data_IF_029855150240
#
_entry.id   IF_029855150240
#
_cell.length_a   1.000
_cell.length_b   1.000
_cell.length_c   1.000
_cell.angle_alpha   90.00
_cell.angle_beta   90.00
_cell.angle_gamma   90.00
#
_symmetry.space_group_name_H-M   'P 1'
#
loop_
_entity.id
_entity.type
_entity.pdbx_description
1 polymer ?
#
# COMPACT_ATOMS: atom_id res chain seq x y z
N UNK A 1 -18.04 14.11 -20.18
CA UNK A 1 -18.97 14.64 -19.92
C UNK A 1 -19.67 15.83 -21.05
N UNK A 2 -20.83 15.41 -21.73
CA UNK A 2 -20.91 16.02 -22.86
C UNK A 2 -21.88 17.44 -22.76
N UNK A 3 -22.59 18.14 -23.93
CA UNK A 3 -22.87 19.78 -23.47
C UNK A 3 -24.38 19.41 -22.80
N UNK A 4 -24.80 18.56 -23.39
CA UNK A 4 -25.96 17.98 -23.20
C UNK A 4 -25.70 17.26 -21.05
N UNK A 5 -24.80 17.07 -20.09
CA UNK A 5 -24.64 16.72 -19.17
C UNK A 5 -24.69 15.36 -19.01
N UNK A 6 -24.49 15.15 -20.63
CA UNK A 6 -24.94 13.41 -20.32
C UNK A 6 -23.32 12.52 -20.05
N UNK A 7 -23.15 11.55 -19.59
CA UNK A 7 -21.68 10.96 -19.15
C UNK A 7 -22.06 9.64 -20.40
N UNK A 8 -20.64 9.33 -20.95
CA UNK A 8 -20.59 8.33 -21.92
C UNK A 8 -19.04 7.87 -21.54
N UNK A 9 -19.28 6.28 -21.62
CA UNK A 9 -18.39 5.33 -21.14
C UNK A 9 -17.75 5.35 -22.70
N UNK A 10 -16.43 5.56 -22.57
CA UNK A 10 -15.68 5.22 -24.11
C UNK A 10 -15.19 3.89 -24.12
N UNK A 11 -14.61 3.29 -23.17
CA UNK A 11 -14.23 2.32 -22.79
C UNK A 11 -14.95 1.60 -21.69
N UNK A 12 -15.10 -0.04 -21.95
CA UNK A 12 -15.98 -0.81 -20.40
C UNK A 12 -14.87 -1.54 -20.14
N UNK A 13 -14.41 -1.54 -19.14
CA UNK A 13 -13.54 -2.09 -18.20
C UNK A 13 -14.19 -2.90 -17.48
N UNK A 14 -14.38 -4.31 -17.30
CA UNK A 14 -14.92 -5.25 -16.57
C UNK A 14 -14.98 -5.15 -15.70
N UNK A 15 -15.18 -4.45 -14.67
CA UNK A 15 -15.07 -4.46 -13.00
C UNK A 15 -15.47 -5.99 -12.56
N UNK A 16 -15.09 -6.78 -11.46
CA UNK A 16 -15.42 -7.75 -10.62
C UNK A 16 -15.73 -7.46 -9.66
N UNK A 17 -16.82 -8.29 -8.93
CA UNK A 17 -17.10 -7.82 -7.48
C UNK A 17 -15.84 -7.88 -6.34
N UNK A 18 -15.85 -6.89 -5.58
CA UNK A 18 -14.24 -7.08 -4.22
C UNK A 18 -13.08 -6.76 -5.00
N UNK A 19 -13.33 -6.12 -6.24
CA UNK A 19 -11.79 -5.48 -6.78
C UNK A 19 -11.21 -3.82 -6.10
N UNK A 20 -9.60 -4.24 -5.25
CA UNK A 20 -9.96 -2.70 -4.36
C UNK A 20 -8.43 -2.63 -5.24
N UNK A 21 -8.28 -1.13 -5.65
CA UNK A 21 -7.16 -0.49 -6.30
C UNK A 21 -6.73 -1.19 -7.39
N UNK A 22 -6.89 -2.24 -7.97
CA UNK A 22 -7.08 -2.57 -9.51
C UNK A 22 -6.64 -1.88 -10.83
N UNK A 23 -8.02 -1.11 -10.40
CA UNK A 23 -8.22 -0.39 -11.69
C UNK A 23 -8.77 1.35 -11.34
N UNK A 24 -8.55 1.92 -12.45
CA UNK A 24 -8.99 3.37 -12.39
C UNK A 24 -9.97 3.83 -13.02
N UNK A 25 -11.35 4.57 -12.79
CA UNK A 25 -11.80 5.09 -14.14
C UNK A 25 -11.73 6.73 -13.97
N UNK A 26 -11.02 7.07 -15.28
CA UNK A 26 -11.04 8.43 -15.71
C UNK A 26 -12.54 9.38 -15.99
N UNK A 27 -12.51 10.19 -15.43
CA UNK A 27 -14.01 11.08 -15.87
C UNK A 27 -13.28 12.46 -16.40
N UNK A 28 -13.91 12.70 -17.64
CA UNK A 28 -13.36 13.84 -18.27
C UNK A 28 -14.04 14.36 -18.38
N UNK A 29 -14.20 15.55 -18.40
CA UNK A 29 -15.20 17.08 -17.72
C UNK A 29 -14.73 18.17 -18.51
N UNK A 30 -15.21 18.69 -19.63
CA UNK A 30 -14.84 19.98 -20.32
C UNK A 30 -14.30 21.11 -19.20
N UNK A 31 -13.44 21.89 -19.90
CA UNK A 31 -12.90 23.04 -19.21
C UNK A 31 -14.41 24.58 -18.60
N UNK A 32 -15.37 24.34 -20.01
CA UNK A 32 -16.20 25.20 -19.80
C UNK A 32 -17.52 24.53 -19.72
N UNK A 33 -18.44 25.07 -19.22
CA UNK A 33 -19.91 24.67 -19.70
C UNK A 33 -20.82 25.96 -19.51
N UNK A 34 -21.40 26.10 -21.16
CA UNK A 34 -21.58 27.68 -21.41
C UNK A 34 -20.65 28.83 -20.44
N UNK A 35 -21.01 29.32 -20.02
CA UNK A 35 -20.59 30.87 -19.62
C UNK A 35 -19.84 30.33 -18.32
N UNK A 36 -19.50 29.07 -17.92
CA UNK A 36 -18.97 28.50 -16.33
C UNK A 36 -17.82 28.27 -16.33
N UNK A 37 -17.13 28.73 -16.05
CA UNK A 37 -15.04 27.81 -16.08
C UNK A 37 -15.72 26.92 -14.75
N UNK A 38 -15.31 25.59 -15.49
CA UNK A 38 -14.96 24.41 -14.57
C UNK A 38 -14.12 24.21 -14.06
N UNK A 39 -12.60 24.56 -14.03
CA UNK A 39 -11.24 24.59 -13.60
C UNK A 39 -11.63 24.62 -12.02
N UNK A 40 -12.35 25.31 -11.40
CA UNK A 40 -12.33 25.49 -10.28
C UNK A 40 -13.28 24.90 -9.35
N UNK A 41 -13.83 24.23 -10.01
CA UNK A 41 -14.96 22.89 -9.78
C UNK A 41 -14.36 22.22 -8.88
N UNK A 42 -14.88 21.36 -7.71
CA UNK A 42 -14.62 20.43 -7.31
C UNK A 42 -15.61 18.89 -7.55
N UNK A 43 -15.44 17.71 -8.03
CA UNK A 43 -16.05 16.94 -8.42
C UNK A 43 -16.32 16.19 -7.82
N UNK A 44 -17.32 15.61 -6.69
CA UNK A 44 -18.35 14.82 -6.18
C UNK A 44 -19.10 13.47 -6.94
N UNK A 45 -18.57 12.16 -6.85
CA UNK A 45 -19.55 11.02 -7.42
C UNK A 45 -20.08 11.19 -6.15
N UNK A 46 -21.37 10.99 -6.82
CA UNK A 46 -22.67 9.78 -5.65
C UNK A 46 -23.09 8.92 -6.36
N UNK A 47 -23.27 7.95 -5.81
CA UNK A 47 -24.02 6.63 -6.58
C UNK A 47 -24.89 5.73 -5.10
N UNK A 48 -25.42 4.98 -5.22
CA UNK A 48 -26.30 4.08 -4.11
C UNK A 48 -25.74 2.77 -4.85
N UNK A 49 -25.26 2.18 -4.05
CA UNK A 49 -24.97 0.22 -3.89
C UNK A 49 -26.26 0.01 -4.06
N UNK A 50 -26.20 -1.86 -4.35
CA UNK A 50 -27.18 -2.51 -4.57
C UNK A 50 -27.56 -2.82 -2.82
N UNK A 51 -27.00 -2.50 -1.48
CA UNK A 51 -27.39 -2.58 -0.36
C UNK A 51 -28.89 -1.40 -0.36
N UNK A 52 -28.84 -0.75 -1.13
CA UNK A 52 -29.30 0.41 -1.44
C UNK A 52 -28.42 1.69 -0.07
N UNK A 53 -27.21 1.59 -0.18
CA UNK A 53 -26.35 2.42 0.65
C UNK A 53 -26.13 3.75 -0.38
N UNK A 54 -26.24 4.93 0.10
CA UNK A 54 -25.85 5.99 -0.62
C UNK A 54 -24.27 6.34 -0.39
N UNK A 55 -23.45 6.42 -1.17
CA UNK A 55 -22.35 7.12 -0.78
C UNK A 55 -22.00 8.33 -1.92
N UNK A 56 -21.14 8.92 -1.23
CA UNK A 56 -20.41 10.21 -1.79
C UNK A 56 -18.92 10.18 -1.44
N UNK A 57 -18.15 10.53 -3.07
CA UNK A 57 -16.69 10.54 -2.60
C UNK A 57 -16.00 11.19 -3.71
N UNK A 58 -15.31 12.54 -2.98
CA UNK A 58 -14.56 13.64 -3.49
C UNK A 58 -13.68 13.16 -4.77
N UNK A 59 -13.90 13.15 -5.94
CA UNK A 59 -12.75 12.82 -6.87
C UNK A 59 -11.33 13.60 -6.65
N UNK A 60 -10.29 13.03 -6.78
CA UNK A 60 -8.90 13.47 -7.22
C UNK A 60 -8.92 14.30 -8.61
N UNK A 61 -8.53 15.46 -8.73
CA UNK A 61 -8.48 15.99 -9.66
C UNK A 61 -6.69 16.44 -10.33
N UNK A 62 -6.53 16.27 -11.45
CA UNK A 62 -5.26 16.45 -11.61
C UNK A 62 -4.64 17.83 -11.93
N UNK A 63 -3.92 17.95 -11.96
CA UNK A 63 -3.13 19.25 -11.56
C UNK A 63 -3.37 20.47 -13.64
N UNK A 64 -2.77 19.75 -14.66
CA UNK A 64 -2.97 19.42 -16.09
C UNK A 64 -4.07 19.25 -16.85
N UNK A 65 -4.24 19.62 -17.70
CA UNK A 65 -5.37 19.42 -18.75
C UNK A 65 -5.03 17.67 -19.64
N UNK A 66 -6.05 16.97 -19.56
CA UNK A 66 -5.89 16.02 -20.53
C UNK A 66 -6.52 15.96 -21.71
N UNK A 67 -6.06 15.98 -22.68
CA UNK A 67 -6.46 15.55 -24.13
C UNK A 67 -7.58 17.32 -24.05
N UNK A 68 -7.40 18.05 -23.85
CA UNK A 68 -8.31 20.07 -23.38
C UNK A 68 -8.98 19.35 -22.42
N UNK A 69 -9.25 18.22 -21.62
CA UNK A 69 -10.50 18.02 -20.50
C UNK A 69 -9.46 18.31 -18.94
N UNK A 70 -10.74 18.92 -18.38
CA UNK A 70 -10.22 18.39 -16.64
C UNK A 70 -10.37 16.75 -16.55
N UNK A 71 -9.34 16.27 -16.07
CA UNK A 71 -9.01 14.85 -15.51
C UNK A 71 -9.09 14.88 -13.98
N UNK A 72 -10.75 13.72 -13.74
CA UNK A 72 -11.25 13.34 -12.44
C UNK A 72 -10.57 11.85 -12.61
N UNK A 73 -10.05 11.17 -11.27
CA UNK A 73 -9.77 10.09 -11.39
C UNK A 73 -10.41 9.46 -9.67
N UNK A 74 -11.39 8.12 -10.25
CA UNK A 74 -11.79 7.36 -9.34
C UNK A 74 -10.75 5.79 -9.52
N UNK A 75 -10.30 6.04 -8.32
CA UNK A 75 -9.77 4.67 -7.63
C UNK A 75 -10.75 3.34 -7.83
N UNK A 76 -11.03 2.88 -8.42
CA UNK A 76 -11.45 1.15 -8.01
C UNK A 76 -11.86 0.77 -6.75
N UNK A 77 -12.17 1.14 -5.76
CA UNK A 77 -12.28 0.55 -4.36
C UNK A 77 -13.25 0.03 -4.10
N UNK A 78 -13.31 -0.61 -2.67
CA UNK A 78 -14.37 -1.87 -2.10
C UNK A 78 -15.53 -1.43 -2.27
N UNK A 79 -15.63 -0.30 -1.90
CA UNK A 79 -17.58 0.36 -1.40
C UNK A 79 -17.91 0.25 -2.80
N UNK A 80 -17.54 0.38 -3.53
CA UNK A 80 -18.03 0.45 -5.48
C UNK A 80 -18.26 -0.86 -5.79
N UNK A 81 -17.14 -1.53 -5.13
CA UNK A 81 -17.38 -3.13 -6.06
C UNK A 81 -17.66 -4.39 -4.81
N UNK A 82 -18.70 -3.63 -3.78
CA UNK A 82 -18.55 -4.68 -2.90
C UNK A 82 -19.58 -5.55 -3.33
N UNK A 83 -20.75 -4.99 -3.59
CA UNK A 83 -21.91 -5.81 -4.47
C UNK A 83 -21.99 -5.68 -5.70
N UNK A 84 -21.92 -7.10 -6.76
CA UNK A 84 -22.09 -6.82 -7.44
C UNK A 84 -23.67 -6.69 -8.62
N UNK A 85 -23.84 -5.98 -9.53
CA UNK A 85 -24.94 -5.81 -10.22
C UNK A 85 -24.86 -4.12 -11.18
N UNK A 86 -25.58 -3.45 -11.33
CA UNK A 86 -25.56 -2.12 -11.92
C UNK A 86 -25.52 -1.23 -10.91
N UNK A 87 -24.80 -0.39 -11.20
CA UNK A 87 -24.49 0.87 -10.33
C UNK A 87 -24.81 2.58 -11.49
N UNK A 88 -25.94 2.72 -10.83
CA UNK A 88 -26.18 4.11 -11.36
C UNK A 88 -25.05 5.46 -10.73
N UNK A 89 -23.93 5.99 -11.41
CA UNK A 89 -23.09 7.06 -10.67
C UNK A 89 -23.61 8.09 -11.04
N UNK A 90 -23.77 9.67 -10.63
CA UNK A 90 -23.41 10.82 -10.85
C UNK A 90 -23.01 11.28 -10.41
N UNK A 91 -22.27 12.70 -11.12
CA UNK A 91 -20.89 13.77 -11.03
C UNK A 91 -22.10 14.74 -10.49
N UNK A 92 -21.71 15.51 -9.20
CA UNK A 92 -21.99 16.87 -8.48
C UNK A 92 -20.50 17.59 -8.78
N UNK A 93 -20.46 18.56 -9.49
CA UNK A 93 -19.65 19.88 -9.67
C UNK A 93 -20.16 20.90 -9.02
N UNK A 94 -19.20 21.51 -7.96
CA UNK A 94 -19.33 22.65 -7.01
C UNK A 94 -18.05 23.25 -6.73
N UNK A 95 -18.92 24.71 -6.97
CA UNK A 95 -17.70 25.65 -6.58
C UNK A 95 -18.62 26.69 -5.86
N UNK A 96 -17.90 27.52 -4.49
CA UNK A 96 -18.43 28.18 -3.54
C UNK A 96 -17.52 29.33 -3.28
N UNK A 97 -17.99 30.39 -4.30
CA UNK A 97 -17.45 31.64 -4.46
C UNK A 97 -17.48 32.86 -3.05
N UNK A 98 -17.15 32.88 -2.53
CA UNK A 98 -16.97 33.86 -1.51
C UNK A 98 -16.83 35.02 -1.82
N UNK A 99 -16.25 35.69 -2.84
CA UNK A 99 -16.20 37.07 -3.05
C UNK A 99 -18.10 37.24 -3.49
N UNK A 100 -18.92 36.68 -4.37
CA UNK A 100 -20.06 36.86 -4.38
C UNK A 100 -21.14 36.18 -3.67
N UNK A 101 -20.46 35.37 -2.59
CA UNK A 101 -21.25 34.83 -1.63
C UNK A 101 -22.25 34.18 -2.55
N UNK A 102 -22.20 33.22 -3.45
CA UNK A 102 -22.90 31.86 -4.43
C UNK A 102 -22.55 30.87 -4.22
N UNK A 103 -23.56 29.54 -4.25
CA UNK A 103 -22.30 28.21 -4.42
C UNK A 103 -23.11 27.92 -5.85
N UNK A 104 -22.06 27.30 -7.08
CA UNK A 104 -22.77 27.22 -8.02
C UNK A 104 -22.51 25.38 -8.05
N UNK A 105 -24.30 25.08 -8.75
CA UNK A 105 -23.66 23.17 -8.83
C UNK A 105 -23.56 23.17 -10.16
N UNK A 106 -23.58 22.12 -10.40
CA UNK A 106 -23.71 21.39 -12.04
C UNK A 106 -24.17 19.99 -11.63
N UNK A 107 -24.86 19.41 -12.11
CA UNK A 107 -24.98 18.02 -12.25
C UNK A 107 -24.76 17.10 -13.49
N UNK A 108 -24.23 16.31 -13.53
CA UNK A 108 -24.11 15.17 -14.66
C UNK A 108 -25.26 14.34 -14.84
N UNK A 109 -26.30 14.00 -15.68
CA UNK A 109 -26.68 13.02 -16.52
C UNK A 109 -25.89 11.43 -15.70
N UNK A 110 -26.60 10.65 -15.38
CA UNK A 110 -26.22 9.49 -14.89
C UNK A 110 -25.42 8.36 -15.90
N UNK A 111 -24.85 7.31 -15.60
CA UNK A 111 -24.04 6.59 -16.28
C UNK A 111 -23.83 5.06 -15.53
N UNK A 112 -23.82 4.37 -16.28
CA UNK A 112 -24.31 2.81 -15.02
C UNK A 112 -23.13 2.02 -15.54
N UNK A 113 -22.53 2.00 -14.37
CA UNK A 113 -21.56 1.12 -14.26
C UNK A 113 -21.95 -0.62 -13.72
N UNK A 114 -21.48 -1.55 -14.86
CA UNK A 114 -21.91 -2.94 -14.47
C UNK A 114 -20.76 -3.61 -13.64
N UNK A 115 -20.79 -4.27 -12.02
CA UNK A 115 -20.65 -5.00 -11.29
C UNK A 115 -20.32 -6.29 -11.38
N UNK A 116 -19.73 -7.29 -12.45
CA UNK A 116 -19.56 -8.45 -12.76
C UNK A 116 -19.67 -9.67 -11.39
N UNK A 117 -20.27 -10.47 -10.55
CA UNK A 117 -20.41 -11.50 -9.65
C UNK A 117 -19.02 -11.80 -9.98
N UNK A 118 -18.61 -12.30 -8.72
CA UNK A 118 -17.11 -13.23 -8.69
C UNK A 118 -18.21 -15.00 -8.49
N UNK A 119 -17.68 -15.36 -9.66
CA UNK A 119 -18.51 -16.39 -10.06
C UNK A 119 -19.18 -17.22 -8.88
N UNK A 120 -19.70 -18.08 -8.28
CA UNK A 120 -19.78 -19.19 -7.31
C UNK A 120 -19.12 -19.77 -7.14
N UNK A 121 -17.99 -20.00 -7.61
CA UNK A 121 -16.60 -20.80 -7.28
C UNK A 121 -16.03 -20.80 -5.73
N UNK A 122 -15.95 -19.75 -5.96
CA UNK A 122 -15.42 -19.60 -4.29
C UNK A 122 -16.49 -19.00 -2.72
N UNK A 123 -17.87 -19.01 -3.89
CA UNK A 123 -18.87 -19.30 -2.81
C UNK A 123 -19.36 -20.21 -2.25
N UNK A 124 -19.06 -21.68 -2.68
CA UNK A 124 -19.75 -22.80 -2.51
C UNK A 124 -18.40 -24.07 -2.35
N UNK A 125 -17.41 -23.24 -2.31
CA UNK A 125 -16.36 -24.24 -1.28
C UNK A 125 -15.90 -24.29 0.01
N UNK A 126 -16.32 -24.45 1.01
CA UNK A 126 -15.91 -24.08 2.46
C UNK A 126 -14.84 -24.55 2.56
N UNK A 127 -14.21 -25.63 1.79
CA UNK A 127 -12.74 -26.33 2.38
C UNK A 127 -11.63 -25.58 1.80
N UNK A 128 -11.99 -25.11 0.28
CA UNK A 128 -11.06 -24.30 -0.12
C UNK A 128 -10.88 -22.80 0.60
N UNK A 129 -11.70 -22.39 1.44
CA UNK A 129 -11.34 -21.56 2.23
C UNK A 129 -10.59 -21.56 3.60
N UNK A 130 -11.05 -22.95 4.19
CA UNK A 130 -9.86 -23.66 4.71
C UNK A 130 -8.41 -23.49 4.22
N UNK A 131 -8.33 -24.28 3.12
CA UNK A 131 -7.31 -24.76 2.34
C UNK A 131 -6.48 -23.48 2.14
N UNK A 132 -6.83 -22.55 1.77
CA UNK A 132 -6.38 -21.09 1.74
C UNK A 132 -5.84 -20.56 3.00
N UNK A 133 -6.52 -20.54 3.83
CA UNK A 133 -6.35 -20.32 5.21
C UNK A 133 -5.18 -21.06 6.10
N UNK A 134 -5.18 -22.72 5.53
CA UNK A 134 -4.59 -23.28 5.94
C UNK A 134 -2.73 -22.95 5.10
N UNK A 135 -2.92 -22.83 4.18
CA UNK A 135 -1.93 -22.21 3.33
C UNK A 135 -1.13 -20.68 3.39
N UNK A 136 -1.79 -20.12 4.15
CA UNK A 136 -1.65 -18.82 4.63
C UNK A 136 -0.92 -19.01 5.96
N UNK A 137 -1.57 -20.04 6.91
CA UNK A 137 -0.98 -20.82 7.88
C UNK A 137 0.54 -21.13 7.83
N UNK A 138 0.20 -21.94 6.84
CA UNK A 138 1.50 -22.63 6.79
C UNK A 138 2.96 -21.74 6.25
N UNK A 139 2.07 -20.38 5.47
CA UNK A 139 3.57 -19.76 5.24
C UNK A 139 3.82 -18.74 6.41
N UNK A 140 3.18 -18.18 7.46
CA UNK A 140 3.48 -17.72 8.21
C UNK A 140 4.51 -18.75 9.15
N UNK A 141 4.33 -19.78 9.20
CA UNK A 141 4.75 -20.37 10.42
C UNK A 141 6.14 -20.91 9.93
N UNK A 142 6.61 -21.07 8.15
CA UNK A 142 7.51 -21.63 7.43
C UNK A 142 8.70 -20.39 7.61
N UNK A 143 8.07 -18.94 7.68
CA UNK A 143 8.65 -17.83 7.78
C UNK A 143 8.80 -17.27 9.44
N UNK A 144 8.30 -17.73 10.16
CA UNK A 144 8.68 -17.53 12.18
C UNK A 144 9.87 -18.77 12.15
N UNK A 145 9.87 -19.86 11.55
CA UNK A 145 10.46 -20.90 11.83
C UNK A 145 12.00 -19.99 11.18
N UNK A 146 12.22 -19.86 9.58
CA UNK A 146 12.78 -18.79 9.34
C UNK A 146 13.66 -17.71 10.11
N UNK A 147 12.49 -17.03 10.78
CA UNK A 147 13.00 -15.75 11.89
C UNK A 147 14.24 -16.11 12.79
N UNK A 148 13.58 -17.17 13.53
CA UNK A 148 13.78 -18.43 14.57
C UNK A 148 15.41 -18.69 14.21
N UNK A 149 15.21 -19.08 13.29
CA UNK A 149 16.68 -20.16 12.62
C UNK A 149 17.76 -18.66 12.66
N UNK A 150 17.50 -17.54 12.04
CA UNK A 150 18.63 -16.13 11.72
C UNK A 150 18.17 -15.42 13.00
N UNK A 151 17.12 -15.45 13.89
CA UNK A 151 17.97 -15.35 15.10
C UNK A 151 18.52 -16.10 16.22
N UNK A 152 19.01 -16.99 16.18
CA UNK A 152 19.58 -18.58 16.66
C UNK A 152 20.80 -18.03 16.14
N UNK A 153 20.98 -17.91 14.81
CA UNK A 153 21.93 -18.03 14.25
C UNK A 153 23.07 -16.31 14.69
N UNK A 154 21.98 -15.19 15.04
CA UNK A 154 22.51 -14.39 15.28
C UNK A 154 22.86 -14.52 16.62
N UNK A 155 22.24 -14.73 17.58
CA UNK A 155 22.68 -15.10 19.04
C UNK A 155 23.83 -16.44 19.53
N UNK A 156 24.58 -16.97 18.28
CA UNK A 156 25.37 -17.78 18.45
C UNK A 156 27.03 -16.85 17.98
N UNK A 157 26.45 -16.31 16.79
CA UNK A 157 27.41 -15.30 16.21
C UNK A 157 27.90 -14.10 17.04
N UNK A 158 26.55 -13.37 17.69
CA UNK A 158 27.24 -12.03 19.01
C UNK A 158 27.71 -12.48 19.82
N UNK A 159 29.09 -12.03 20.38
CA UNK A 159 29.46 -11.93 21.56
C UNK A 159 29.27 -10.88 22.29
N UNK A 160 28.36 -11.62 23.64
CA UNK A 160 28.23 -10.31 24.38
C UNK A 160 29.03 -10.80 25.46
N UNK A 161 29.91 -11.01 25.55
CA UNK A 161 31.26 -11.70 27.10
C UNK A 161 32.16 -11.87 26.67
N UNK A 162 33.13 -12.49 27.50
CA UNK A 162 34.36 -12.64 27.39
C UNK A 162 34.90 -13.12 28.50
N UNK A 163 35.45 -14.69 28.20
CA UNK A 163 35.94 -14.83 29.77
C UNK A 163 37.34 -15.23 29.32
N UNK A 164 37.90 -15.21 30.31
CA UNK A 164 39.30 -15.22 30.17
C UNK A 164 39.94 -16.57 31.11
N UNK A 165 40.91 -17.32 30.61
CA UNK A 165 40.97 -18.73 31.24
C UNK A 165 42.80 -18.83 30.87
N UNK A 166 43.25 -19.45 32.22
CA UNK A 166 44.72 -19.55 32.20
C UNK A 166 45.05 -17.90 32.39
N UNK A 167 44.72 -17.06 32.29
CA UNK A 167 45.70 -15.96 32.03
C UNK A 167 45.57 -15.07 30.72
N UNK A 168 45.85 -16.04 30.01
CA UNK A 168 46.45 -15.85 28.56
C UNK A 168 45.15 -16.48 27.23
N UNK A 169 44.56 -17.02 27.77
CA UNK A 169 43.95 -17.50 27.05
C UNK A 169 42.22 -16.45 26.92
N UNK A 170 41.66 -16.00 25.65
CA UNK A 170 40.85 -15.51 25.37
C UNK A 170 39.43 -15.94 24.72
N UNK A 171 38.71 -16.34 25.31
CA UNK A 171 37.02 -16.93 24.86
C UNK A 171 35.79 -15.94 24.88
N UNK A 172 35.14 -15.77 23.47
CA UNK A 172 34.32 -15.50 23.44
C UNK A 172 33.09 -16.09 23.44
N UNK A 173 32.31 -15.78 24.33
CA UNK A 173 30.48 -16.33 24.84
C UNK A 173 29.18 -14.89 24.31
N UNK A 174 28.38 -15.94 23.36
CA UNK A 174 27.09 -15.82 23.86
C UNK A 174 26.18 -16.72 24.53
N UNK A 175 25.14 -15.55 25.05
CA UNK A 175 24.54 -16.61 25.93
C UNK A 175 25.43 -17.10 27.20
N UNK A 176 26.31 -16.78 27.48
CA UNK A 176 27.85 -18.20 28.32
C UNK A 176 27.85 -18.73 27.22
N UNK A 177 27.71 -19.49 26.02
CA UNK A 177 27.76 -20.33 25.86
C UNK A 177 29.48 -19.83 24.81
N UNK A 178 30.28 -20.30 25.04
CA UNK A 178 31.50 -20.23 23.50
C UNK A 178 31.12 -20.20 21.85
N UNK A 179 31.83 -19.31 21.51
CA UNK A 179 31.27 -19.14 20.17
C UNK A 179 32.98 -18.53 19.54
N UNK A 180 33.13 -19.49 18.31
CA UNK A 180 34.53 -19.34 17.96
C UNK A 180 35.66 -20.04 18.83
N UNK A 181 36.88 -19.96 18.22
CA UNK A 181 37.95 -20.24 18.65
C UNK A 181 38.23 -19.76 19.42
N UNK A 182 39.37 -19.98 20.72
CA UNK A 182 39.84 -19.61 21.93
C UNK A 182 41.35 -18.81 21.03
N UNK A 183 41.62 -17.39 21.68
CA UNK A 183 42.66 -16.75 21.51
C UNK A 183 43.71 -16.69 22.41
N UNK A 184 44.86 -17.05 21.96
CA UNK A 184 45.97 -17.01 23.21
C UNK A 184 46.68 -16.03 22.81
N UNK A 185 46.46 -14.81 24.23
CA UNK A 185 47.25 -13.80 24.35
C UNK A 185 48.87 -14.10 24.97
N UNK A 186 49.72 -14.03 23.85
CA UNK A 186 50.89 -14.13 24.22
C UNK A 186 51.63 -12.83 25.01
N UNK A 187 51.49 -12.92 26.27
CA UNK A 187 52.56 -11.34 26.58
C UNK A 187 54.07 -11.68 26.08
N UNK A 188 54.16 -11.04 24.96
CA UNK A 188 55.34 -10.65 24.29
C UNK A 188 56.20 -9.71 25.37
N UNK A 189 57.84 -11.02 25.93
CA UNK A 189 58.47 -10.65 26.58
C UNK A 189 59.35 -9.60 26.56
N UNK A 190 59.62 -8.42 27.63
CA UNK A 190 60.28 -7.53 27.60
C UNK A 190 61.48 -7.59 26.52
N UNK A 191 61.53 -6.36 25.62
CA UNK A 191 62.50 -6.45 24.62
C UNK A 191 62.18 -4.98 24.13
N UNK A 192 62.98 -4.14 24.04
CA UNK A 192 62.82 -2.42 24.21
C UNK A 192 62.73 -2.34 22.42
N UNK A 193 62.58 -0.95 22.57
CA UNK A 193 61.93 -0.07 21.38
C UNK A 193 60.95 0.31 20.43
N UNK A 194 60.63 1.62 20.79
CA UNK A 194 60.02 2.20 19.48
C UNK A 194 58.27 1.68 19.21
N UNK A 195 57.35 2.40 19.31
CA UNK A 195 56.38 2.95 18.33
C UNK A 195 55.81 2.93 17.24
N UNK A 196 54.83 1.67 16.98
CA UNK A 196 53.82 2.26 16.47
C UNK A 196 52.52 1.62 17.10
N UNK A 197 51.49 2.89 17.31
CA UNK A 197 50.11 2.20 18.04
C UNK A 197 49.44 1.34 17.01
N UNK A 198 49.02 0.15 17.69
CA UNK A 198 48.13 -0.87 17.20
C UNK A 198 46.67 0.43 17.51
N UNK A 199 46.22 1.18 16.26
CA UNK A 199 44.92 1.29 15.96
C UNK A 199 43.77 0.35 15.94
N UNK A 200 42.97 -0.22 16.82
CA UNK A 200 41.26 -0.74 16.34
C UNK A 200 40.51 -0.21 15.84
N UNK A 201 40.60 0.05 14.78
CA UNK A 201 39.60 0.62 13.30
C UNK A 201 38.08 -0.27 13.81
N UNK A 202 37.35 0.18 14.70
CA UNK A 202 35.82 0.00 14.72
C UNK A 202 35.19 0.19 13.74
N UNK A 203 35.14 -0.64 13.03
CA UNK A 203 34.15 -0.79 11.65
C UNK A 203 32.85 -0.71 12.32
N UNK A 204 31.93 0.06 12.28
CA UNK A 204 30.26 0.24 12.61
C UNK A 204 30.12 -0.83 11.38
N UNK A 205 28.83 -1.61 11.33
CA UNK A 205 28.03 -1.92 10.09
C UNK A 205 26.72 -1.34 10.54
#
# INVERSE_FOLDING_TARGET
MNDDKSLTATVVTTLYQREKLADKIQILIPPNYGELDLSEFTATLKYVDQANVPHAEILPKDKDLYKEHIRYVLPVDTNLTQYAGDIAIRITLQKNDMEVRKTYVVHTGELIINISPLKDYYAFVPDESLEFVDQIVSNLQNKIEALDKVADAYDKTKADNIKIENGNEIQLLSNKVPIGDKITVTNGGSGGETGEGCSFDIVEF
#
